data_IF_857241710555
#
_entry.id   IF_857241710555
#
_cell.length_a   1.000
_cell.length_b   1.000
_cell.length_c   1.000
_cell.angle_alpha   90.00
_cell.angle_beta   90.00
_cell.angle_gamma   90.00
#
_symmetry.space_group_name_H-M   'P 1'
#
loop_
_entity.id
_entity.type
_entity.pdbx_description
1 polymer ?
#
# COMPACT_ATOMS: atom_id res chain seq x y z
N UNK A 1 7.21 14.01 -20.95
CA UNK A 1 8.00 13.87 -19.77
C UNK A 1 8.98 15.08 -19.52
N UNK A 2 9.32 15.40 -18.05
CA UNK A 2 9.96 16.29 -17.67
C UNK A 2 11.45 15.75 -17.86
N UNK A 3 12.42 16.91 -17.68
CA UNK A 3 13.98 16.20 -17.54
C UNK A 3 14.56 16.63 -16.14
N UNK A 4 15.23 16.73 -14.93
CA UNK A 4 15.67 17.13 -14.60
C UNK A 4 17.44 16.87 -14.70
N UNK A 5 18.25 17.77 -14.24
CA UNK A 5 20.13 17.72 -14.03
C UNK A 5 20.01 18.26 -12.00
N UNK A 6 20.29 16.73 -11.53
CA UNK A 6 20.88 16.87 -10.35
C UNK A 6 22.20 16.65 -10.14
N UNK A 7 22.39 17.24 -8.97
CA UNK A 7 24.24 17.25 -8.05
C UNK A 7 23.62 16.15 -7.25
N UNK A 8 25.28 14.58 -7.41
CA UNK A 8 24.76 14.42 -5.80
C UNK A 8 25.81 13.55 -5.41
N UNK A 9 25.81 13.56 -4.06
CA UNK A 9 27.57 13.27 -3.55
C UNK A 9 28.19 12.13 -4.33
N UNK A 10 29.73 12.06 -4.68
CA UNK A 10 30.22 10.51 -5.16
C UNK A 10 29.75 9.61 -4.60
N UNK A 11 29.77 9.38 -3.10
CA UNK A 11 29.80 8.38 -2.12
C UNK A 11 28.55 8.01 -2.88
N UNK A 12 27.42 8.62 -2.49
CA UNK A 12 25.90 8.13 -3.43
C UNK A 12 25.54 7.35 -4.45
N UNK A 13 26.70 8.50 -5.41
CA UNK A 13 26.40 8.21 -6.60
C UNK A 13 27.41 6.82 -6.99
N UNK A 14 28.61 6.61 -6.02
CA UNK A 14 28.97 5.28 -6.13
C UNK A 14 27.95 4.35 -5.77
N UNK A 15 27.37 4.64 -4.24
CA UNK A 15 26.59 3.46 -4.23
C UNK A 15 25.48 3.36 -5.24
N UNK A 16 24.33 4.18 -5.44
CA UNK A 16 23.59 3.61 -7.02
C UNK A 16 24.02 3.33 -8.11
N UNK A 17 25.02 3.35 -8.48
CA UNK A 17 26.07 2.75 -9.63
C UNK A 17 25.96 1.22 -8.80
N UNK A 18 26.87 0.90 -7.70
CA UNK A 18 26.70 -0.51 -7.46
C UNK A 18 25.53 -1.04 -6.93
N UNK A 19 24.32 -0.88 -6.83
CA UNK A 19 22.83 -1.29 -6.97
C UNK A 19 22.15 -1.66 -8.32
N UNK A 20 22.13 -0.48 -8.74
CA UNK A 20 21.73 -0.56 -10.22
C UNK A 20 22.44 -1.30 -11.52
N UNK A 21 23.48 -1.71 -11.11
CA UNK A 21 23.91 -2.96 -11.59
C UNK A 21 23.60 -4.09 -11.13
N UNK A 22 23.55 -4.37 -10.00
CA UNK A 22 23.29 -5.61 -9.55
C UNK A 22 21.81 -5.88 -9.51
N UNK A 23 20.93 -5.49 -10.33
CA UNK A 23 19.71 -5.04 -10.05
C UNK A 23 19.71 -5.35 -11.71
N UNK A 24 20.41 -5.21 -12.71
CA UNK A 24 20.40 -5.03 -14.35
C UNK A 24 19.71 -3.54 -14.86
N UNK A 25 19.52 -2.63 -14.32
CA UNK A 25 19.07 -1.72 -14.06
C UNK A 25 19.89 -0.30 -14.98
N UNK A 26 19.43 0.30 -15.73
CA UNK A 26 20.21 1.93 -16.31
C UNK A 26 19.77 2.82 -15.12
N UNK A 27 20.74 3.90 -15.30
CA UNK A 27 20.08 5.31 -14.27
C UNK A 27 18.93 5.37 -14.32
N UNK A 28 18.72 6.05 -15.14
CA UNK A 28 17.16 6.48 -15.06
C UNK A 28 16.38 5.44 -14.76
N UNK A 29 16.03 4.77 -14.74
CA UNK A 29 15.17 3.72 -14.34
C UNK A 29 15.48 3.40 -12.74
N UNK A 30 16.76 2.94 -12.27
CA UNK A 30 16.64 3.06 -11.07
C UNK A 30 16.53 4.56 -10.12
N UNK A 31 16.34 5.54 -10.72
CA UNK A 31 16.25 6.70 -9.92
C UNK A 31 14.96 7.13 -10.18
N UNK A 32 13.92 6.48 -11.12
CA UNK A 32 12.66 6.87 -11.43
C UNK A 32 12.04 5.97 -10.56
N UNK A 33 12.54 4.71 -10.11
CA UNK A 33 11.56 3.48 -9.60
C UNK A 33 11.98 3.88 -7.84
N UNK A 34 13.06 4.35 -7.47
CA UNK A 34 13.39 5.17 -5.91
C UNK A 34 12.46 5.84 -5.90
N UNK A 35 12.37 7.62 -6.67
CA UNK A 35 11.31 8.39 -6.09
C UNK A 35 9.98 8.06 -6.51
N UNK A 36 9.65 6.96 -7.45
CA UNK A 36 8.11 6.54 -7.59
C UNK A 36 7.81 5.77 -6.30
N UNK A 37 9.00 4.85 -5.36
CA UNK A 37 8.87 4.25 -4.34
C UNK A 37 8.86 4.72 -3.09
N UNK A 38 9.72 6.17 -2.97
CA UNK A 38 9.58 7.22 -1.92
C UNK A 38 8.18 7.75 -1.95
N UNK A 39 7.55 8.45 -3.12
CA UNK A 39 6.92 8.78 -2.94
C UNK A 39 5.06 8.31 -2.40
N UNK A 40 5.07 6.91 -2.69
CA UNK A 40 4.19 5.51 -2.81
C UNK A 40 4.12 5.78 -1.13
N UNK A 41 5.30 5.58 -0.56
CA UNK A 41 5.47 5.31 1.06
C UNK A 41 4.91 6.53 1.66
N UNK A 42 5.39 7.46 1.10
CA UNK A 42 4.79 9.17 1.84
C UNK A 42 3.50 9.06 1.63
N UNK A 43 2.92 8.94 0.55
CA UNK A 43 1.63 8.44 0.48
C UNK A 43 0.73 7.51 1.39
N UNK A 44 1.12 6.39 1.02
CA UNK A 44 0.58 5.30 2.18
C UNK A 44 0.75 5.81 3.44
N UNK A 45 1.52 6.11 4.30
CA UNK A 45 1.80 6.83 5.43
C UNK A 45 0.61 8.14 6.09
N UNK A 46 0.80 8.94 4.67
CA UNK A 46 -0.33 10.01 5.05
C UNK A 46 -2.17 9.36 4.93
N UNK A 47 -2.05 8.36 4.35
CA UNK A 47 -3.36 7.95 4.12
C UNK A 47 -3.71 7.43 5.34
N UNK A 48 -2.98 6.61 6.26
CA UNK A 48 -3.01 5.80 7.52
C UNK A 48 -3.06 6.73 8.53
N UNK A 49 -2.36 8.12 8.46
CA UNK A 49 -2.67 8.92 9.47
C UNK A 49 -4.07 9.74 9.35
N UNK A 50 -4.57 10.03 8.15
CA UNK A 50 -5.85 10.20 7.40
C UNK A 50 -6.39 9.20 8.36
N UNK A 51 -6.89 8.14 8.23
CA UNK A 51 -7.40 7.19 8.72
C UNK A 51 -7.51 7.73 10.16
N UNK A 52 -6.05 7.52 10.81
CA UNK A 52 -6.38 7.19 12.67
C UNK A 52 -6.88 8.80 13.08
N UNK A 53 -6.90 9.91 12.33
CA UNK A 53 -7.25 10.84 12.60
C UNK A 53 -8.99 10.68 12.14
N UNK A 54 -9.82 10.92 11.51
CA UNK A 54 -10.84 10.41 10.62
C UNK A 54 -11.59 9.64 12.44
N UNK A 55 -11.04 8.22 12.70
CA UNK A 55 -11.97 7.94 14.16
C UNK A 55 -11.33 8.77 15.45
N UNK A 56 -10.27 9.43 15.33
CA UNK A 56 -10.15 10.31 16.84
C UNK A 56 -11.11 11.18 16.54
N UNK A 57 -11.47 11.70 15.22
CA UNK A 57 -12.17 13.11 15.57
C UNK A 57 -13.78 12.79 15.31
N UNK A 58 -13.85 11.73 14.96
CA UNK A 58 -15.72 11.41 14.20
C UNK A 58 -15.49 9.93 15.03
N UNK A 59 -15.51 9.39 16.21
CA UNK A 59 -15.51 8.05 16.71
C UNK A 59 -16.89 7.56 16.49
N UNK A 60 -17.31 6.56 16.46
CA UNK A 60 -18.15 5.72 16.46
C UNK A 60 -19.05 5.61 17.74
N UNK A 61 -20.82 5.63 17.49
CA UNK A 61 -21.79 5.47 18.56
C UNK A 61 -21.57 4.61 18.56
N UNK A 62 -22.43 4.35 20.18
CA UNK A 62 -22.35 2.85 20.75
C UNK A 62 -23.79 2.07 19.66
N UNK A 63 -24.69 3.22 19.16
CA UNK A 63 -25.59 2.68 18.56
C UNK A 63 -25.49 2.48 17.28
N UNK A 64 -24.53 3.02 16.57
CA UNK A 64 -23.46 2.66 15.45
C UNK A 64 -23.02 1.16 15.61
N UNK A 65 -21.91 1.12 16.46
CA UNK A 65 -21.46 -0.07 16.65
C UNK A 65 -22.41 -1.52 17.21
N UNK A 66 -23.48 -1.16 17.62
CA UNK A 66 -24.66 -2.16 17.81
C UNK A 66 -25.68 -2.41 16.59
N UNK A 67 -25.67 -1.28 16.16
CA UNK A 67 -26.22 -1.66 14.60
C UNK A 67 -25.31 -2.39 13.56
N UNK A 68 -24.20 -1.86 13.77
CA UNK A 68 -22.87 -2.52 12.77
C UNK A 68 -22.94 -4.37 13.38
N UNK A 69 -22.81 -4.44 14.44
CA UNK A 69 -22.53 -6.06 14.89
C UNK A 69 -23.91 -6.62 14.59
N UNK A 70 -25.16 -5.76 14.77
CA UNK A 70 -26.41 -6.87 14.22
C UNK A 70 -26.45 -7.31 12.81
N UNK A 71 -25.76 -6.50 11.82
CA UNK A 71 -26.19 -6.76 10.46
C UNK A 71 -24.58 -7.38 9.53
N UNK A 72 -23.91 -7.72 11.09
CA UNK A 72 -22.57 -8.26 10.36
C UNK A 72 -22.54 -9.63 9.34
N UNK A 73 -23.79 -10.27 10.21
CA UNK A 73 -23.74 -11.56 9.28
C UNK A 73 -24.36 -11.65 8.01
N UNK A 74 -25.59 -10.94 7.62
CA UNK A 74 -26.23 -10.87 6.71
C UNK A 74 -25.65 -10.67 5.56
N UNK A 75 -24.59 -10.08 5.29
CA UNK A 75 -23.64 -10.44 3.81
C UNK A 75 -22.93 -11.43 3.66
N UNK A 76 -23.04 -12.53 4.49
CA UNK A 76 -22.38 -13.43 4.22
C UNK A 76 -23.62 -14.74 4.73
N UNK A 77 -24.60 -14.39 4.89
CA UNK A 77 -25.61 -15.74 5.06
C UNK A 77 -26.14 -16.34 3.78
N UNK A 78 -25.78 -16.13 3.00
CA UNK A 78 -25.86 -16.67 1.37
C UNK A 78 -24.79 -17.71 0.82
N UNK A 79 -23.43 -16.95 1.69
CA UNK A 79 -21.91 -17.89 1.21
C UNK A 79 -21.19 -18.92 2.25
N UNK A 80 -21.68 -19.96 1.78
CA UNK A 80 -20.83 -21.24 2.42
C UNK A 80 -19.40 -21.59 1.84
N UNK A 81 -18.64 -20.91 2.70
CA UNK A 81 -17.07 -21.07 2.74
C UNK A 81 -16.62 -22.14 2.31
N UNK A 82 -17.42 -23.02 3.12
CA UNK A 82 -16.65 -24.73 2.94
C UNK A 82 -17.02 -25.12 1.79
N UNK A 83 -18.22 -25.20 1.31
CA UNK A 83 -18.94 -25.81 0.27
C UNK A 83 -18.60 -25.00 -1.00
N UNK A 84 -17.74 -23.79 -1.24
CA UNK A 84 -17.28 -22.98 -2.22
C UNK A 84 -15.65 -23.59 -1.85
N UNK A 85 -14.96 -23.62 -1.28
CA UNK A 85 -13.57 -24.46 -1.03
C UNK A 85 -13.38 -25.58 -1.72
N UNK A 86 -14.51 -26.05 -0.81
CA UNK A 86 -14.51 -27.91 -1.72
C UNK A 86 -15.02 -28.18 -3.02
N UNK A 87 -15.84 -26.95 -3.95
CA UNK A 87 -15.60 -27.34 -5.06
C UNK A 87 -14.36 -26.59 -6.08
N UNK A 88 -14.06 -25.71 -5.56
CA UNK A 88 -12.50 -25.44 -5.78
C UNK A 88 -11.43 -25.96 -5.85
N UNK A 89 -11.45 -26.98 -4.52
CA UNK A 89 -10.46 -28.07 -4.07
C UNK A 89 -10.46 -29.12 -5.24
N UNK A 90 -11.82 -29.27 -5.86
CA UNK A 90 -11.97 -30.74 -6.55
C UNK A 90 -11.57 -30.47 -8.45
N UNK A 91 -10.76 -29.10 -8.55
CA UNK A 91 -10.34 -29.32 -10.03
C UNK A 91 -9.39 -29.36 -10.07
#
# INVERSE_FOLDING_TARGET
MAKIAISLPEETLQAVEKERLAAGLNRSEFFRRAVEEHLRRVKEREDVEQYIQGYLKYPETKEEIALAGATQHYAFDDDDWEEDWKKASKK
#
